data_IF_315936966516
#
_entry.id   IF_315936966516
#
_cell.length_a   1.000
_cell.length_b   1.000
_cell.length_c   1.000
_cell.angle_alpha   90.00
_cell.angle_beta   90.00
_cell.angle_gamma   90.00
#
_symmetry.space_group_name_H-M   'P 1'
#
loop_
_entity.id
_entity.type
_entity.pdbx_description
1 polymer ?
#
# COMPACT_ATOMS: atom_id res chain seq x y z
N UNK A 1 -5.72 7.95 25.75
CA UNK A 1 -5.00 6.57 24.77
C UNK A 1 -5.85 7.25 24.11
N UNK A 2 -5.57 7.82 22.74
CA UNK A 2 -6.58 7.85 21.48
C UNK A 2 -7.05 6.66 20.77
N UNK A 3 -7.76 6.56 19.82
CA UNK A 3 -8.61 5.51 19.09
C UNK A 3 -7.62 4.90 18.08
N UNK A 4 -6.68 5.49 17.29
CA UNK A 4 -6.55 5.23 16.47
C UNK A 4 -4.29 5.64 17.20
N UNK A 5 -3.67 5.03 15.85
CA UNK A 5 -1.97 4.27 16.34
C UNK A 5 -1.45 4.85 14.63
N UNK A 6 -0.48 5.97 14.87
CA UNK A 6 0.50 5.82 13.81
C UNK A 6 1.99 5.22 14.38
N UNK A 7 2.05 4.19 13.53
CA UNK A 7 3.57 3.48 13.47
C UNK A 7 4.66 4.25 12.50
N UNK A 8 5.30 5.55 12.58
CA UNK A 8 6.07 5.86 11.45
C UNK A 8 7.52 5.19 11.81
N UNK A 9 7.54 4.70 10.58
CA UNK A 9 8.78 4.24 10.15
C UNK A 9 9.59 5.61 9.60
N UNK A 10 10.67 6.13 10.60
CA UNK A 10 11.19 7.35 10.37
C UNK A 10 12.71 7.46 10.83
N UNK A 11 13.44 8.22 9.29
CA UNK A 11 14.70 8.62 9.44
C UNK A 11 14.90 9.82 9.78
N UNK A 12 16.59 10.70 9.72
CA UNK A 12 16.85 12.20 10.25
C UNK A 12 16.12 12.96 8.79
N UNK A 13 15.39 12.72 7.93
CA UNK A 13 14.98 13.63 6.82
C UNK A 13 13.37 13.35 6.44
N UNK A 14 12.60 12.71 7.84
CA UNK A 14 11.35 12.55 8.08
C UNK A 14 10.41 13.88 7.83
N UNK A 15 9.44 13.58 7.53
CA UNK A 15 8.58 14.79 6.84
C UNK A 15 7.51 14.70 8.17
N UNK A 16 7.34 14.09 8.94
CA UNK A 16 5.90 14.04 9.59
C UNK A 16 6.13 15.41 10.60
N UNK A 17 7.00 15.77 10.78
CA UNK A 17 6.82 17.25 11.75
C UNK A 17 6.24 18.21 11.08
N UNK A 18 6.27 18.14 9.75
CA UNK A 18 5.14 18.96 8.56
C UNK A 18 3.39 18.46 8.93
N UNK A 19 3.31 17.53 9.33
CA UNK A 19 1.78 17.13 9.20
C UNK A 19 1.26 17.99 10.94
N UNK A 20 2.13 18.42 11.43
CA UNK A 20 1.50 19.21 12.75
C UNK A 20 1.38 20.98 12.65
N UNK A 21 2.12 21.25 11.16
CA UNK A 21 1.88 22.58 11.10
C UNK A 21 0.58 23.76 11.02
N UNK A 22 -0.28 22.54 10.82
CA UNK A 22 -1.67 23.20 10.71
C UNK A 22 -2.50 23.55 11.92
N UNK A 23 -2.34 23.08 13.18
CA UNK A 23 -2.21 23.49 14.94
C UNK A 23 -3.59 22.71 15.19
N UNK A 24 -4.14 21.58 13.99
CA UNK A 24 -5.07 20.81 14.89
C UNK A 24 -4.74 19.77 15.32
N UNK A 25 -5.38 19.37 16.46
CA UNK A 25 -5.26 18.34 17.47
C UNK A 25 -5.25 17.01 17.24
N UNK A 26 -4.17 16.03 17.12
CA UNK A 26 -4.42 14.53 16.45
C UNK A 26 -5.37 13.77 17.16
N UNK A 27 -6.31 13.05 16.52
CA UNK A 27 -7.22 12.01 17.27
C UNK A 27 -6.83 10.80 17.45
N UNK A 28 -5.08 10.29 17.01
CA UNK A 28 -4.46 9.53 16.72
C UNK A 28 -3.51 9.79 18.14
N UNK A 29 -2.50 8.56 17.98
CA UNK A 29 -1.21 8.45 19.02
C UNK A 29 -0.09 8.63 17.96
N UNK A 30 1.02 8.78 18.12
CA UNK A 30 2.24 9.21 17.36
C UNK A 30 2.90 8.11 17.93
N UNK A 31 3.68 7.01 17.51
CA UNK A 31 5.25 5.99 17.78
C UNK A 31 6.01 6.30 16.55
N UNK A 32 7.50 6.61 16.82
CA UNK A 32 8.47 6.33 16.09
C UNK A 32 8.88 5.02 16.00
N UNK A 33 9.43 4.37 14.59
CA UNK A 33 10.03 3.33 14.85
C UNK A 33 11.08 4.40 13.73
N UNK A 34 12.47 4.34 14.48
CA UNK A 34 13.62 5.31 14.40
C UNK A 34 14.59 4.70 13.74
N UNK A 35 15.13 5.00 12.58
CA UNK A 35 16.49 4.04 11.86
C UNK A 35 17.55 5.34 11.50
N UNK A 36 17.11 6.26 11.84
CA UNK A 36 18.06 7.61 11.01
C UNK A 36 19.52 7.18 12.23
N UNK A 37 20.51 8.37 11.96
CA UNK A 37 21.47 8.51 12.71
C UNK A 37 22.18 9.10 13.92
N UNK A 38 20.96 9.79 13.82
CA UNK A 38 20.70 10.57 14.95
C UNK A 38 20.59 9.70 16.86
N UNK A 39 21.48 9.79 17.28
CA UNK A 39 21.18 9.08 18.76
C UNK A 39 20.59 9.72 20.11
N UNK A 40 21.08 11.18 19.94
CA UNK A 40 19.68 11.66 20.72
C UNK A 40 18.78 12.83 19.96
N UNK A 41 18.22 11.88 18.92
CA UNK A 41 17.03 11.94 18.11
C UNK A 41 15.81 12.72 18.99
N UNK A 42 15.25 13.58 18.81
CA UNK A 42 13.70 13.27 19.97
C UNK A 42 12.65 14.42 18.97
N UNK A 43 11.47 13.76 19.08
CA UNK A 43 10.18 14.49 18.89
C UNK A 43 9.48 14.99 19.58
N UNK A 44 8.69 15.60 19.52
CA UNK A 44 8.02 16.81 20.19
C UNK A 44 6.49 16.27 20.28
N UNK A 45 6.10 15.02 19.04
CA UNK A 45 5.03 14.80 19.01
C UNK A 45 4.49 13.68 19.34
N UNK A 46 5.74 12.66 18.73
CA UNK A 46 5.85 10.93 19.61
C UNK A 46 5.52 10.96 21.05
N UNK A 47 5.14 9.90 20.92
CA UNK A 47 4.81 9.42 22.42
C UNK A 47 5.86 9.03 23.00
N UNK A 48 6.76 7.46 22.17
CA UNK A 48 7.70 6.69 22.64
C UNK A 48 8.11 7.05 21.19
N UNK A 49 9.67 6.54 21.59
CA UNK A 49 10.60 6.23 19.86
C UNK A 49 11.38 4.78 20.33
N UNK A 50 11.02 4.26 19.20
CA UNK A 50 11.58 2.81 19.12
C UNK A 50 12.71 2.79 18.50
N UNK A 51 14.04 2.23 18.89
CA UNK A 51 15.18 2.31 17.34
C UNK A 51 16.07 1.79 17.18
N UNK A 52 15.22 1.05 15.59
CA UNK A 52 16.34 0.14 15.17
C UNK A 52 16.49 0.29 13.84
N UNK A 53 17.36 -0.13 13.61
CA UNK A 53 18.68 0.03 12.29
C UNK A 53 18.22 -0.96 11.26
N UNK A 54 17.97 -0.97 9.94
CA UNK A 54 17.20 -1.86 9.23
C UNK A 54 16.22 -1.65 8.07
N UNK A 55 15.21 -2.27 7.26
CA UNK A 55 14.40 -2.00 6.53
C UNK A 55 13.30 -1.45 7.54
N UNK A 56 12.13 -1.13 6.69
CA UNK A 56 10.67 -0.74 7.08
C UNK A 56 10.34 -1.88 8.19
N UNK A 57 10.15 -3.09 7.28
CA UNK A 57 9.59 -4.40 7.49
C UNK A 57 10.71 -4.83 8.63
N UNK A 58 11.93 -5.16 8.89
CA UNK A 58 12.59 -5.38 10.49
C UNK A 58 12.21 -4.57 11.60
N UNK A 59 12.20 -3.34 11.33
CA UNK A 59 12.08 -2.58 12.28
C UNK A 59 10.64 -2.22 13.03
N UNK A 60 9.47 -2.21 12.00
CA UNK A 60 8.28 -3.02 12.26
C UNK A 60 7.91 -4.12 12.87
N UNK A 61 8.48 -5.15 13.06
CA UNK A 61 8.52 -6.70 13.41
C UNK A 61 9.24 -6.47 14.85
N UNK A 62 10.06 -6.12 15.27
CA UNK A 62 10.89 -5.54 16.09
C UNK A 62 9.98 -5.19 16.82
N UNK A 63 8.86 -3.86 16.41
CA UNK A 63 7.83 -2.84 17.44
C UNK A 63 7.14 -3.70 17.96
N UNK A 64 6.55 -4.38 16.97
CA UNK A 64 5.66 -5.68 17.10
C UNK A 64 5.55 -6.38 18.08
N UNK A 65 6.85 -6.99 18.59
CA UNK A 65 6.66 -7.93 18.80
C UNK A 65 7.21 -7.49 20.74
N UNK A 66 7.81 -6.38 20.80
CA UNK A 66 8.04 -5.32 22.25
C UNK A 66 6.41 -4.94 22.33
N UNK A 67 5.87 -4.85 21.57
CA UNK A 67 4.93 -3.82 21.57
C UNK A 67 2.99 -4.61 21.74
N UNK A 68 2.92 -6.00 21.48
CA UNK A 68 2.04 -6.61 21.18
C UNK A 68 0.56 -6.48 22.11
N UNK A 69 0.14 -6.43 23.36
CA UNK A 69 -0.63 -5.48 23.90
C UNK A 69 -0.80 -4.37 23.78
N UNK A 70 0.33 -3.48 23.80
CA UNK A 70 -0.13 -2.00 23.73
C UNK A 70 -0.77 -1.57 22.10
N UNK A 71 -0.38 -2.72 21.12
CA UNK A 71 -0.94 -2.23 19.65
C UNK A 71 -2.58 -2.58 19.73
N UNK A 72 -2.99 -3.56 20.39
CA UNK A 72 -3.89 -4.35 20.51
C UNK A 72 -5.45 -3.65 21.63
N UNK A 73 -4.83 -2.56 21.86
CA UNK A 73 -5.62 -1.74 22.56
C UNK A 73 -6.44 -0.47 21.82
N UNK A 74 -5.64 -0.07 20.50
CA UNK A 74 -5.73 0.77 19.48
C UNK A 74 -6.92 0.10 18.29
N UNK A 75 -7.62 0.88 18.08
CA UNK A 75 -8.95 0.39 16.86
C UNK A 75 -8.07 0.00 15.82
N UNK A 76 -7.46 0.91 14.84
CA UNK A 76 -6.63 1.19 13.75
C UNK A 76 -5.16 1.58 13.82
N UNK A 77 -4.71 1.29 13.07
CA UNK A 77 -2.96 1.76 13.13
C UNK A 77 -2.40 1.53 11.53
N UNK A 78 -1.40 3.01 11.56
CA UNK A 78 -1.43 3.06 10.02
C UNK A 78 -0.18 3.21 10.21
N UNK A 79 0.81 2.11 9.56
CA UNK A 79 2.49 2.41 9.08
C UNK A 79 2.96 2.64 7.92
N UNK A 80 2.63 4.45 7.80
CA UNK A 80 3.70 5.06 6.71
C UNK A 80 5.18 4.87 7.04
N UNK A 81 5.66 5.26 5.55
CA UNK A 81 6.71 5.53 5.11
C UNK A 81 7.46 7.33 5.51
N UNK A 82 8.38 7.30 5.72
CA UNK A 82 8.78 8.75 6.20
C UNK A 82 9.22 9.83 5.41
N UNK A 83 8.60 9.80 4.00
CA UNK A 83 8.67 10.91 3.24
C UNK A 83 7.19 10.92 2.60
N UNK A 84 5.97 10.76 3.29
CA UNK A 84 4.74 10.97 3.28
C UNK A 84 4.18 12.30 3.82
N UNK A 85 3.73 13.10 2.83
CA UNK A 85 3.52 14.33 3.20
C UNK A 85 1.67 14.71 3.00
N UNK A 86 1.53 14.71 4.28
CA UNK A 86 0.03 15.01 4.67
C UNK A 86 -0.42 16.18 5.87
N UNK A 87 -1.52 16.01 6.55
CA UNK A 87 -1.92 16.78 7.65
C UNK A 87 -2.72 16.31 8.81
N UNK A 88 -2.19 16.94 10.07
CA UNK A 88 -3.78 15.98 10.93
C UNK A 88 -4.83 16.19 10.64
N UNK A 89 -5.69 16.89 10.09
CA UNK A 89 -6.72 17.15 9.79
C UNK A 89 -7.15 16.01 8.34
N UNK A 90 -6.39 15.61 7.76
CA UNK A 90 -6.66 14.78 5.96
C UNK A 90 -6.67 13.51 7.03
N UNK A 91 -5.66 13.00 8.09
CA UNK A 91 -5.58 11.86 9.26
C UNK A 91 -6.23 11.30 9.82
N UNK A 92 -6.58 12.53 10.71
CA UNK A 92 -8.05 12.40 11.42
C UNK A 92 -9.27 12.09 10.98
N UNK A 93 -9.85 12.48 9.67
CA UNK A 93 -10.81 12.49 8.86
C UNK A 93 -10.52 10.64 8.09
N UNK A 94 -9.76 10.69 7.77
CA UNK A 94 -9.13 8.98 7.39
C UNK A 94 -9.53 8.08 8.02
N UNK A 95 -9.22 8.28 9.62
CA UNK A 95 -8.99 7.12 10.94
C UNK A 95 -10.46 6.84 10.96
N UNK A 96 -11.18 8.41 11.23
CA UNK A 96 -12.72 7.86 11.31
C UNK A 96 -13.81 7.35 10.12
N UNK A 97 -13.33 7.95 9.09
CA UNK A 97 -13.75 6.99 7.23
C UNK A 97 -13.79 5.59 7.40
N UNK A 98 -12.16 5.33 7.66
CA UNK A 98 -11.70 3.84 7.76
C UNK A 98 -12.48 3.02 8.66
N UNK A 99 -12.65 3.66 10.19
CA UNK A 99 -13.57 3.18 10.91
C UNK A 99 -14.90 2.42 10.74
N UNK A 100 -15.74 3.98 10.08
CA UNK A 100 -17.25 3.95 9.80
C UNK A 100 -17.17 3.18 8.72
N UNK A 101 -16.64 2.88 7.62
CA UNK A 101 -16.96 2.41 6.72
C UNK A 101 -16.42 0.35 6.81
N UNK A 102 -15.84 0.34 8.24
CA UNK A 102 -15.31 -1.20 8.59
C UNK A 102 -14.40 -1.37 7.50
N UNK A 103 -13.01 -1.04 7.29
CA UNK A 103 -12.00 -1.76 6.40
C UNK A 103 -10.90 -2.04 7.38
N UNK A 104 -10.73 -3.38 6.95
CA UNK A 104 -9.85 -4.19 8.01
C UNK A 104 -8.00 -4.09 7.26
N UNK A 105 -8.50 -3.68 6.03
CA UNK A 105 -6.92 -2.61 5.37
C UNK A 105 -7.42 -2.04 4.28
N UNK A 106 -6.84 -0.87 4.61
CA UNK A 106 -6.70 0.20 3.69
C UNK A 106 -5.28 1.03 3.35
N UNK A 107 -5.43 2.04 2.55
CA UNK A 107 -4.57 3.08 2.40
C UNK A 107 -5.35 4.36 1.63
N UNK A 108 -5.18 6.12 2.23
CA UNK A 108 -5.07 6.65 1.45
C UNK A 108 -4.92 6.93 0.14
N UNK A 109 -5.29 7.51 -0.70
CA UNK A 109 -4.71 7.60 -2.13
C UNK A 109 -3.35 8.44 -2.00
N UNK A 110 -3.13 7.74 -3.67
CA UNK A 110 -1.56 8.91 -3.81
C UNK A 110 -2.32 10.22 -4.81
N UNK A 111 -1.68 11.47 -4.36
CA UNK A 111 -1.48 12.37 -5.04
C UNK A 111 -1.11 12.51 -6.16
N UNK A 112 -1.80 13.43 -7.38
CA UNK A 112 -1.12 12.97 -8.75
C UNK A 112 0.51 13.30 -9.26
N UNK A 113 0.85 14.30 -7.86
CA UNK A 113 2.38 14.33 -7.86
C UNK A 113 2.85 13.52 -7.21
N UNK A 114 2.61 12.23 -6.63
CA UNK A 114 3.43 11.50 -6.21
C UNK A 114 4.31 10.34 -7.07
N UNK A 115 5.53 10.25 -6.45
CA UNK A 115 5.97 8.97 -7.26
C UNK A 115 5.08 7.73 -6.06
N UNK A 116 5.05 6.81 -7.46
CA UNK A 116 4.21 5.51 -7.42
C UNK A 116 4.94 4.48 -7.97
N UNK A 117 4.53 3.19 -7.20
CA UNK A 117 4.49 2.31 -7.80
C UNK A 117 3.84 1.32 -8.74
N UNK A 118 2.71 1.51 -8.27
CA UNK A 118 1.48 0.74 -8.44
C UNK A 118 0.62 1.93 -8.95
N UNK A 119 -0.33 1.89 -10.13
CA UNK A 119 -0.95 3.33 -11.15
C UNK A 119 -2.28 3.30 -10.08
N UNK A 120 -2.53 1.56 -9.68
CA UNK A 120 -3.69 2.01 -8.56
C UNK A 120 -3.76 2.62 -7.76
N UNK A 121 -2.97 2.98 -6.69
CA UNK A 121 -2.57 3.75 -5.45
C UNK A 121 -3.09 5.18 -5.62
N UNK A 122 -2.70 5.73 -7.23
CA UNK A 122 -3.29 7.05 -7.30
C UNK A 122 -4.63 7.73 -7.37
N UNK A 123 -4.85 8.69 -6.73
CA UNK A 123 -6.62 9.29 -6.24
C UNK A 123 -7.29 9.07 -7.62
N UNK A 124 -8.68 8.57 -7.68
CA UNK A 124 -9.56 8.49 -8.30
C UNK A 124 -10.97 9.42 -8.27
N UNK A 125 -10.97 10.47 -8.37
CA UNK A 125 -11.79 11.52 -7.88
C UNK A 125 -13.16 11.35 -8.17
N UNK A 126 -14.01 10.09 -8.94
CA UNK A 126 -15.22 9.89 -8.82
C UNK A 126 -15.54 8.90 -8.10
N UNK A 127 -14.78 8.10 -6.61
CA UNK A 127 -14.64 7.54 -5.93
C UNK A 127 -14.73 8.21 -4.22
N UNK A 128 -15.19 7.75 -3.46
CA UNK A 128 -15.23 7.97 -2.24
C UNK A 128 -13.60 6.78 -1.73
N UNK A 129 -14.06 6.00 -2.23
CA UNK A 129 -12.99 4.36 -2.09
C UNK A 129 -13.57 3.46 -2.79
N UNK A 130 -12.56 2.78 -3.03
CA UNK A 130 -12.06 1.51 -4.09
C UNK A 130 -12.12 0.40 -3.23
N UNK A 131 -12.53 -0.75 -3.45
CA UNK A 131 -12.22 -2.17 -2.77
C UNK A 131 -11.58 -2.86 -3.93
N UNK A 132 -10.22 -3.10 -3.24
CA UNK A 132 -9.38 -3.66 -4.11
C UNK A 132 -8.65 -4.99 -3.51
N UNK A 133 -7.99 -5.98 -4.19
CA UNK A 133 -7.32 -7.33 -3.39
C UNK A 133 -5.57 -6.99 -3.38
N UNK A 134 -5.26 -5.62 -3.25
CA UNK A 134 -4.22 -5.04 -3.24
C UNK A 134 -4.21 -3.33 -2.46
N UNK A 135 -2.86 -3.34 -1.67
CA UNK A 135 -2.97 -2.25 -0.69
C UNK A 135 -1.14 -2.15 -0.66
N UNK A 136 -0.60 -0.88 -0.96
CA UNK A 136 0.72 -0.86 -1.22
C UNK A 136 1.39 -0.99 0.18
N UNK A 137 2.60 -1.67 0.80
CA UNK A 137 2.77 -1.38 1.64
C UNK A 137 3.69 -0.18 2.36
N UNK A 138 3.97 0.82 1.61
CA UNK A 138 3.77 2.15 2.02
C UNK A 138 3.60 3.10 3.18
N UNK A 139 2.00 2.88 2.82
CA UNK A 139 1.39 3.51 3.80
C UNK A 139 0.00 2.68 4.22
N UNK A 140 0.02 1.56 4.78
CA UNK A 140 -1.21 0.86 5.12
C UNK A 140 -1.75 1.05 6.28
N UNK A 141 -2.97 0.88 6.26
CA UNK A 141 -4.17 1.44 7.84
C UNK A 141 -4.53 -0.02 7.76
N UNK A 142 -4.67 -0.33 9.05
CA UNK A 142 -4.91 -2.14 9.44
C UNK A 142 -6.02 -1.60 10.83
N UNK A 143 -7.54 -2.45 10.95
CA UNK A 143 -7.89 -2.95 11.47
C UNK A 143 -6.46 -3.88 13.06
N UNK A 144 -6.98 -3.01 14.28
CA UNK A 144 -6.26 -4.18 15.14
C UNK A 144 -6.27 -5.37 14.97
N UNK A 145 -7.47 -6.28 14.78
CA UNK A 145 -7.65 -7.59 14.76
C UNK A 145 -7.37 -8.03 13.20
N UNK A 146 -7.42 -7.37 11.90
CA UNK A 146 -6.44 -7.63 11.10
C UNK A 146 -4.80 -7.17 11.36
N UNK A 147 -4.10 -6.54 11.61
CA UNK A 147 -2.65 -6.16 12.43
C UNK A 147 -2.35 -7.57 12.99
N UNK A 148 -3.31 -8.54 14.02
CA UNK A 148 -3.24 -9.07 14.77
C UNK A 148 -3.08 -10.46 14.10
N UNK A 149 -3.74 -11.01 12.93
CA UNK A 149 -3.79 -11.90 11.70
C UNK A 149 -2.89 -11.88 11.17
N UNK A 150 -2.18 -10.54 10.73
CA UNK A 150 -0.83 -10.68 9.91
C UNK A 150 0.57 -10.16 10.44
N UNK A 151 0.84 -9.87 11.40
CA UNK A 151 1.58 -9.45 12.00
C UNK A 151 2.74 -10.42 11.73
N UNK A 152 2.45 -11.98 12.27
CA UNK A 152 3.36 -13.05 12.23
C UNK A 152 4.29 -12.80 10.68
N UNK A 153 3.92 -12.27 9.46
CA UNK A 153 4.29 -12.11 8.27
C UNK A 153 5.59 -10.95 7.88
N UNK A 154 5.47 -9.97 9.23
CA UNK A 154 6.17 -8.84 8.94
C UNK A 154 8.05 -9.60 8.89
N UNK A 155 8.37 -10.24 9.46
CA UNK A 155 9.93 -11.02 9.37
C UNK A 155 9.58 -11.77 7.75
N UNK A 156 8.69 -11.99 7.15
CA UNK A 156 9.53 -12.87 6.18
C UNK A 156 10.01 -12.33 5.33
N UNK A 157 10.27 -11.32 4.93
CA UNK A 157 11.09 -10.68 3.59
C UNK A 157 11.92 -9.76 4.60
N UNK A 158 12.89 -8.71 3.43
CA UNK A 158 13.08 -7.49 4.30
C UNK A 158 12.48 -6.61 3.44
N UNK A 159 12.23 -6.65 2.28
CA UNK A 159 11.68 -5.31 1.66
C UNK A 159 10.11 -5.66 1.93
N UNK A 160 9.56 -6.14 2.06
CA UNK A 160 8.18 -6.65 2.57
C UNK A 160 7.40 -7.39 1.06
N UNK A 161 8.01 -6.89 -0.07
CA UNK A 161 7.43 -6.62 -1.26
C UNK A 161 6.25 -8.57 -1.68
N UNK A 162 5.47 -8.54 -1.85
CA UNK A 162 4.59 -9.53 -1.98
C UNK A 162 3.61 -9.48 -0.77
N UNK A 163 3.86 -9.53 0.18
CA UNK A 163 2.78 -9.09 1.41
C UNK A 163 1.83 -8.61 1.06
N UNK A 164 1.68 -6.93 0.21
CA UNK A 164 0.74 -6.34 -0.58
C UNK A 164 -0.41 -7.30 -1.12
N UNK A 165 -0.06 -7.99 -1.70
CA UNK A 165 -0.78 -8.99 -2.40
C UNK A 165 -1.40 -10.47 -1.26
N UNK A 166 -0.86 -10.60 0.00
CA UNK A 166 -0.98 -11.68 0.70
C UNK A 166 -2.20 -10.70 1.55
N UNK A 167 -1.94 -9.82 1.94
CA UNK A 167 -2.52 -9.42 3.30
C UNK A 167 -3.82 -9.32 2.86
N UNK A 168 -4.46 -8.51 1.73
CA UNK A 168 -5.83 -8.61 1.21
C UNK A 168 -6.55 -9.91 1.45
N UNK A 169 -5.81 -11.05 1.21
CA UNK A 169 -6.76 -12.04 1.24
C UNK A 169 -6.59 -12.64 2.80
N UNK A 170 -6.19 -12.79 3.14
CA UNK A 170 -5.90 -12.81 5.08
C UNK A 170 -6.79 -12.07 6.31
N UNK A 171 -6.88 -10.88 5.17
CA UNK A 171 -7.57 -9.99 6.35
C UNK A 171 -9.31 -9.82 5.76
N UNK A 172 -9.17 -10.55 4.30
CA UNK A 172 -11.08 -10.25 3.68
C UNK A 172 -11.61 -10.61 4.81
N UNK A 173 -11.70 -11.82 5.62
CA UNK A 173 -12.88 -12.11 6.85
C UNK A 173 -12.86 -10.89 7.78
N UNK A 174 -11.98 -9.87 8.24
CA UNK A 174 -12.32 -8.92 9.11
C UNK A 174 -12.88 -7.24 8.52
N UNK A 175 -13.14 -7.35 7.39
CA UNK A 175 -13.38 -5.85 6.81
C UNK A 175 -13.09 -5.90 5.18
N UNK A 176 -13.73 -4.87 4.84
CA UNK A 176 -12.79 -4.22 3.60
C UNK A 176 -11.59 -4.40 3.25
N UNK A 177 -11.46 -4.24 2.14
CA UNK A 177 -9.73 -4.07 1.77
C UNK A 177 -9.86 -2.94 0.79
N UNK A 178 -8.93 -2.30 0.81
CA UNK A 178 -8.90 -1.00 -0.41
C UNK A 178 -8.25 0.13 -0.58
N UNK A 179 -8.33 1.33 -1.20
CA UNK A 179 -7.93 2.37 -1.53
C UNK A 179 -8.59 3.80 -1.10
N UNK A 180 -8.79 4.80 -0.41
CA UNK A 180 -9.66 5.80 0.15
C UNK A 180 -9.08 6.80 -0.65
N UNK A 181 -9.77 7.15 -2.13
CA UNK A 181 -9.77 8.00 -2.87
C UNK A 181 -10.38 9.38 -2.27
N UNK A 182 -11.50 9.53 -1.35
CA UNK A 182 -11.56 10.86 -0.11
C UNK A 182 -10.41 11.42 0.17
N UNK A 183 -9.51 10.57 0.24
CA UNK A 183 -8.39 11.55 1.16
C UNK A 183 -6.94 11.32 0.16
N UNK A 184 -6.13 12.42 0.15
CA UNK A 184 -4.85 11.86 -0.50
C UNK A 184 -3.83 12.17 0.30
N UNK A 185 -2.56 11.33 -0.17
CA UNK A 185 -1.22 12.02 0.88
C UNK A 185 -0.45 11.67 -0.48
N UNK A 186 0.62 12.57 -0.36
CA UNK A 186 1.70 12.69 -1.29
C UNK A 186 3.37 12.17 -0.97
N UNK A 187 3.46 10.90 -1.62
CA UNK A 187 4.94 10.53 -1.99
C UNK A 187 6.29 11.25 -2.51
N UNK A 188 6.47 11.73 -1.64
CA UNK A 188 7.81 13.08 -2.26
C UNK A 188 8.99 12.18 -2.47
N UNK A 189 9.17 11.06 -2.35
CA UNK A 189 10.75 10.46 -2.84
C UNK A 189 10.46 9.36 -3.75
N UNK A 190 11.32 8.97 -4.72
CA UNK A 190 10.90 7.41 -5.74
C UNK A 190 11.04 5.94 -5.14
N UNK A 191 10.53 5.70 -5.47
CA UNK A 191 10.09 4.31 -5.04
C UNK A 191 11.29 3.51 -5.19
N UNK A 192 11.72 2.89 -3.76
CA UNK A 192 13.19 2.49 -3.36
C UNK A 192 14.21 2.96 -3.15
N UNK A 193 13.48 4.90 -3.19
CA UNK A 193 15.26 5.16 -2.48
C UNK A 193 15.03 4.98 -0.78
N UNK A 194 14.21 5.28 -0.10
CA UNK A 194 14.35 4.68 1.72
C UNK A 194 15.09 2.96 1.47
N UNK A 195 16.31 3.16 1.92
CA UNK A 195 17.03 2.04 1.58
C UNK A 195 16.49 0.78 2.39
N UNK A 196 16.16 -0.33 1.27
CA UNK A 196 15.50 -1.61 1.87
C UNK A 196 16.58 -2.23 2.67
N UNK A 197 17.32 -1.77 3.01
CA UNK A 197 18.31 -2.68 3.88
C UNK A 197 18.95 -3.51 3.14
N UNK A 198 19.16 -3.31 1.89
CA UNK A 198 19.85 -4.68 0.49
C UNK A 198 20.67 -3.79 -0.05
N UNK A 199 21.79 -4.59 -0.16
CA UNK A 199 23.15 -3.85 -1.15
C UNK A 199 22.62 -4.51 -2.48
N UNK A 200 23.58 -4.43 -3.50
CA UNK A 200 22.93 -4.22 -4.59
C UNK A 200 23.25 -5.80 -5.35
N UNK A 201 22.81 -6.71 -4.45
CA UNK A 201 22.78 -8.46 -4.81
C UNK A 201 21.50 -8.46 -5.29
N UNK A 202 21.95 -9.07 -6.71
CA UNK A 202 20.15 -9.32 -7.25
C UNK A 202 19.25 -10.43 -7.08
N UNK A 203 19.97 -11.13 -5.97
CA UNK A 203 19.65 -12.45 -4.89
C UNK A 203 18.83 -11.93 -3.60
N UNK A 204 19.02 -10.85 -3.51
CA UNK A 204 18.70 -9.80 -1.93
C UNK A 204 17.47 -9.14 -2.69
N UNK A 205 17.25 -8.72 -3.75
CA UNK A 205 16.36 -7.47 -4.55
C UNK A 205 14.77 -8.06 -4.16
N UNK A 206 14.42 -5.83 -4.00
CA UNK A 206 12.50 -6.95 -3.27
C UNK A 206 11.94 -7.60 -4.26
N UNK A 207 12.61 -7.26 -5.63
CA UNK A 207 11.55 -7.84 -6.87
C UNK A 207 12.14 -9.83 -6.63
N UNK A 208 12.96 -10.33 -6.26
CA UNK A 208 13.52 -11.37 -6.32
C UNK A 208 12.38 -12.06 -4.59
N UNK A 209 12.93 -11.29 -3.42
CA UNK A 209 11.52 -11.31 -3.04
C UNK A 209 10.08 -11.08 -2.93
N UNK A 210 9.95 -10.62 -3.96
CA UNK A 210 8.28 -10.42 -4.56
C UNK A 210 7.85 -11.80 -5.12
N UNK A 211 9.02 -12.24 -5.82
CA UNK A 211 8.76 -13.42 -6.74
C UNK A 211 8.67 -14.86 -5.52
N UNK A 212 9.81 -14.52 -4.94
CA UNK A 212 10.31 -16.06 -3.83
C UNK A 212 8.32 -16.09 -3.15
N UNK A 213 8.14 -15.01 -2.50
CA UNK A 213 7.18 -14.91 -1.77
C UNK A 213 6.20 -15.38 -2.44
N UNK A 214 5.18 -14.30 -3.60
CA UNK A 214 4.29 -15.10 -4.32
C UNK A 214 4.81 -16.53 -5.30
N UNK A 215 5.27 -17.03 -5.16
CA UNK A 215 5.78 -18.31 -5.52
C UNK A 215 5.00 -19.12 -4.38
N UNK A 216 5.60 -18.61 -3.31
CA UNK A 216 5.85 -19.77 -2.20
C UNK A 216 3.80 -19.49 -1.73
N UNK A 217 3.37 -19.23 -1.82
CA UNK A 217 2.02 -18.86 -2.19
C UNK A 217 1.16 -19.40 -3.32
N UNK A 218 1.69 -19.47 -4.08
CA UNK A 218 1.02 -19.61 -5.71
C UNK A 218 0.17 -18.44 -6.53
N UNK A 219 1.08 -17.56 -6.25
CA UNK A 219 0.18 -16.24 -6.86
C UNK A 219 1.05 -15.26 -7.50
N UNK A 220 2.34 -16.16 -8.26
CA UNK A 220 3.06 -15.80 -9.21
C UNK A 220 2.25 -14.32 -9.91
N UNK A 221 1.26 -15.00 -10.41
CA UNK A 221 0.29 -14.11 -11.67
C UNK A 221 -0.94 -13.40 -10.88
N UNK A 222 -0.40 -12.79 -9.92
CA UNK A 222 -2.21 -12.20 -9.05
C UNK A 222 -1.84 -10.62 -9.98
N UNK A 223 -3.04 -10.67 -10.56
CA UNK A 223 -3.10 -9.02 -10.89
C UNK A 223 -3.85 -7.96 -9.65
N UNK A 224 -3.63 -7.01 -10.22
CA UNK A 224 -4.39 -6.15 -9.27
C UNK A 224 -5.50 -5.87 -10.01
N UNK A 225 -6.98 -5.65 -8.75
CA UNK A 225 -8.05 -5.81 -9.45
C UNK A 225 -9.17 -4.91 -8.68
N UNK A 226 -9.59 -4.15 -9.16
CA UNK A 226 -10.67 -3.68 -8.37
C UNK A 226 -11.84 -4.44 -8.12
N UNK A 227 -12.76 -4.38 -6.89
CA UNK A 227 -13.49 -5.51 -6.92
C UNK A 227 -15.05 -4.52 -6.50
N UNK A 228 -15.15 -3.16 -5.86
CA UNK A 228 -15.83 -2.50 -5.86
C UNK A 228 -15.45 -0.87 -5.67
N UNK A 229 -16.46 -0.40 -6.23
CA UNK A 229 -15.82 1.30 -6.24
C UNK A 229 -17.23 2.01 -5.45
N UNK A 230 -16.97 2.66 -4.76
CA UNK A 230 -18.59 3.10 -4.06
C UNK A 230 -17.86 4.84 -4.86
N UNK A 231 -19.29 5.84 -4.99
CA UNK A 231 -18.87 7.34 -5.89
C UNK A 231 -19.02 8.36 -4.75
N UNK A 232 -18.67 9.31 -5.31
CA UNK A 232 -18.52 10.59 -4.45
C UNK A 232 -19.56 10.97 -4.76
N UNK A 233 -20.23 11.17 -5.76
CA UNK A 233 -21.79 12.14 -6.51
C UNK A 233 -23.03 11.78 -5.57
N UNK A 234 -22.78 9.62 -5.73
CA UNK A 234 -23.89 9.58 -5.43
C UNK A 234 -24.05 8.74 -4.29
N UNK A 235 -22.85 8.50 -3.85
CA UNK A 235 -23.18 7.17 -2.68
C UNK A 235 -23.43 5.75 -3.07
N UNK A 236 -23.36 5.68 -4.30
CA UNK A 236 -23.72 4.37 -4.86
C UNK A 236 -21.97 3.57 -5.15
N UNK A 237 -22.72 2.15 -4.74
CA UNK A 237 -21.38 1.16 -4.57
C UNK A 237 -22.02 0.71 -6.04
N UNK A 238 -20.96 -0.25 -6.90
CA UNK A 238 -20.69 -1.02 -8.21
C UNK A 238 -19.85 -1.48 -7.78
N UNK A 239 -20.24 -2.98 -7.99
CA UNK A 239 -19.49 -4.06 -8.28
C UNK A 239 -18.71 -4.33 -9.60
N UNK A 240 -17.40 -4.90 -9.48
CA UNK A 240 -17.21 -5.80 -10.70
C UNK A 240 -18.05 -6.59 -11.61
N UNK A 241 -18.18 -7.63 -10.75
CA UNK A 241 -18.57 -8.80 -10.82
C UNK A 241 -18.15 -9.50 -12.32
N UNK A 242 -18.58 -10.96 -12.38
CA UNK A 242 -17.69 -11.61 -12.76
C UNK A 242 -17.18 -11.41 -14.35
N UNK A 243 -18.10 -10.61 -15.14
CA UNK A 243 -18.33 -9.98 -16.22
C UNK A 243 -17.43 -8.49 -16.46
N UNK A 244 -17.05 -8.00 -15.38
CA UNK A 244 -16.96 -6.84 -15.23
C UNK A 244 -18.32 -5.88 -15.36
N UNK A 245 -18.17 -4.20 -14.50
CA UNK A 245 -19.15 -3.50 -14.53
C UNK A 245 -19.18 -2.18 -15.56
N UNK A 246 -19.83 -2.47 -16.50
CA UNK A 246 -19.58 -0.83 -17.51
C UNK A 246 -19.46 0.37 -16.43
N UNK A 247 -20.35 0.25 -15.80
CA UNK A 247 -20.86 1.97 -15.51
C UNK A 247 -19.49 1.99 -14.20
N UNK A 248 -19.20 1.13 -13.43
CA UNK A 248 -17.68 0.88 -12.79
C UNK A 248 -16.56 1.07 -13.29
N UNK A 249 -16.46 0.83 -14.86
CA UNK A 249 -15.33 1.46 -15.10
C UNK A 249 -15.43 2.93 -16.06
N UNK A 250 -16.68 3.10 -16.38
CA UNK A 250 -16.41 4.87 -16.74
C UNK A 250 -16.46 5.43 -15.51
N UNK A 251 -16.72 5.19 -14.49
CA UNK A 251 -16.34 6.19 -13.74
C UNK A 251 -14.91 5.72 -13.36
N UNK A 252 -14.25 4.88 -13.08
CA UNK A 252 -12.89 4.77 -13.40
C UNK A 252 -11.75 5.89 -14.84
N UNK A 253 -12.58 5.23 -15.37
CA UNK A 253 -11.97 5.96 -16.70
C UNK A 253 -12.00 7.67 -16.20
N UNK A 254 -12.88 8.09 -15.99
CA UNK A 254 -13.93 9.36 -15.76
C UNK A 254 -13.36 10.20 -14.81
N UNK A 255 -12.84 9.11 -13.43
CA UNK A 255 -11.91 10.05 -12.54
C UNK A 255 -10.39 9.70 -12.27
N UNK A 256 -10.13 9.08 -13.28
CA UNK A 256 -8.69 8.19 -13.44
C UNK A 256 -7.77 9.56 -14.20
N UNK A 257 -6.27 10.06 -13.28
CA UNK A 257 -5.13 10.56 -13.39
C UNK A 257 -5.01 10.18 -14.86
N UNK A 258 -4.61 11.29 -15.51
CA UNK A 258 -4.35 11.58 -17.05
C UNK A 258 -3.11 10.77 -17.11
N UNK A 259 -2.08 10.09 -16.24
CA UNK A 259 -1.36 9.61 -16.54
C UNK A 259 -1.04 7.67 -16.63
N UNK A 260 -2.79 7.36 -16.16
CA UNK A 260 -3.27 5.89 -16.44
C UNK A 260 -4.31 6.25 -18.04
N UNK A 261 -4.23 6.87 -18.90
CA UNK A 261 -4.48 7.46 -20.19
C UNK A 261 -3.90 7.91 -21.01
N UNK A 262 -2.24 8.62 -20.60
CA UNK A 262 -1.19 8.74 -21.72
C UNK A 262 -1.41 7.90 -22.71
N UNK A 263 -1.24 6.62 -22.53
CA UNK A 263 -0.89 5.66 -23.68
C UNK A 263 -1.53 4.22 -23.88
N UNK A 264 -1.57 3.42 -24.22
CA UNK A 264 -2.42 2.38 -24.77
C UNK A 264 -1.64 0.98 -23.55
N UNK A 265 -0.38 1.48 -23.16
CA UNK A 265 -0.01 0.37 -22.11
C UNK A 265 -0.70 0.63 -20.89
N UNK A 266 -0.84 2.34 -21.01
CA UNK A 266 -1.37 2.58 -19.37
C UNK A 266 -2.95 2.14 -19.05
N UNK A 267 -3.46 2.48 -20.25
CA UNK A 267 -5.08 2.29 -20.29
C UNK A 267 -5.14 0.93 -20.57
N UNK A 268 -4.45 -0.22 -21.24
CA UNK A 268 -4.74 -1.35 -20.60
C UNK A 268 -4.61 -1.83 -19.36
N UNK A 269 -3.45 -1.83 -18.48
CA UNK A 269 -3.53 -1.74 -16.76
C UNK A 269 -5.13 -1.45 -16.03
N UNK A 270 -5.26 -0.07 -16.24
CA UNK A 270 -6.45 0.16 -16.04
C UNK A 270 -7.33 -0.36 -16.34
N UNK A 271 -7.77 -0.75 -17.96
CA UNK A 271 -8.98 -2.01 -18.12
C UNK A 271 -8.45 -3.01 -17.64
N UNK A 272 -7.39 -4.21 -17.01
CA UNK A 272 -7.34 -4.88 -16.73
C UNK A 272 -8.06 -4.81 -15.25
N UNK A 273 -7.62 -4.15 -14.50
CA UNK A 273 -7.78 -3.54 -13.32
C UNK A 273 -9.38 -3.50 -12.55
N UNK A 274 -10.26 -3.29 -14.00
CA UNK A 274 -11.76 -2.85 -13.73
C UNK A 274 -12.65 -4.31 -14.33
N UNK A 275 -11.93 -4.82 -15.28
CA UNK A 275 -12.46 -5.96 -16.23
C UNK A 275 -11.92 -7.24 -15.86
N UNK A 276 -12.35 -8.14 -15.21
CA UNK A 276 -11.85 -9.22 -14.76
C UNK A 276 -11.55 -10.46 -15.75
N UNK A 277 -12.48 -10.43 -16.48
CA UNK A 277 -12.21 -11.40 -17.74
C UNK A 277 -11.03 -11.70 -18.17
N UNK A 278 -10.01 -10.15 -18.73
CA UNK A 278 -9.19 -10.05 -19.39
C UNK A 278 -8.02 -10.76 -19.24
N UNK A 279 -7.92 -11.25 -17.59
CA UNK A 279 -6.72 -12.60 -16.93
C UNK A 279 -7.14 -13.91 -17.31
N UNK A 280 -8.16 -14.01 -18.13
CA UNK A 280 -9.15 -15.36 -19.05
C UNK A 280 -8.19 -15.32 -20.07
N UNK A 281 -8.16 -14.13 -20.84
CA UNK A 281 -7.36 -14.11 -22.10
C UNK A 281 -6.23 -15.12 -21.52
N UNK A 282 -5.90 -16.30 -22.14
CA UNK A 282 -4.32 -16.73 -21.90
C UNK A 282 -3.68 -16.43 -23.22
N UNK A 283 -2.57 -15.82 -22.74
CA UNK A 283 -1.75 -15.73 -24.32
C UNK A 283 -2.02 -17.17 -25.33
N UNK A 284 -2.56 -16.65 -26.49
CA UNK A 284 -1.82 -17.27 -27.63
C UNK A 284 -0.55 -17.46 -27.67
N UNK A 285 -0.05 -18.40 -27.36
CA UNK A 285 1.34 -18.96 -27.43
C UNK A 285 1.52 -18.47 -28.85
N UNK A 286 2.06 -17.21 -29.14
CA UNK A 286 3.28 -16.94 -30.55
C UNK A 286 4.05 -18.00 -30.48
N UNK A 287 4.33 -18.42 -31.99
CA UNK A 287 5.87 -19.50 -31.97
C UNK A 287 6.23 -18.78 -31.43
N UNK A 288 7.65 -19.26 -30.73
CA UNK A 288 8.79 -18.83 -30.61
C UNK A 288 9.54 -19.35 -32.35
N UNK A 289 9.76 -18.60 -33.04
CA UNK A 289 11.10 -18.36 -34.02
C UNK A 289 12.45 -19.26 -33.45
N UNK A 290 12.60 -20.28 -32.80
CA UNK A 290 14.37 -20.81 -33.00
C UNK A 290 15.05 -20.10 -33.72
N UNK A 291 16.02 -19.69 -33.34
CA UNK A 291 17.40 -18.84 -34.40
C UNK A 291 17.94 -20.38 -34.88
N UNK A 292 18.29 -20.59 -35.86
CA UNK A 292 19.05 -21.54 -36.28
C UNK A 292 20.13 -22.35 -35.77
N UNK A 293 20.47 -23.27 -34.87
CA UNK A 293 21.49 -23.69 -34.47
C UNK A 293 23.34 -23.36 -35.44
N UNK A 294 23.90 -22.70 -34.62
CA UNK A 294 24.94 -22.78 -35.50
C UNK A 294 26.03 -24.27 -35.57
N UNK A 295 26.00 -24.46 -36.59
CA UNK A 295 26.84 -25.76 -36.77
C UNK A 295 28.09 -25.78 -36.61
N UNK A 296 28.64 -26.18 -35.79
CA UNK A 296 30.30 -26.35 -35.23
C UNK A 296 30.87 -27.09 -36.63
N UNK A 297 31.91 -26.44 -36.99
CA UNK A 297 32.78 -26.81 -37.70
C UNK A 297 33.85 -27.52 -37.57
N UNK A 298 34.57 -28.62 -37.49
CA UNK A 298 35.65 -29.24 -37.30
C UNK A 298 36.61 -28.30 -37.84
#
# INVERSE_FOLDING_TARGET
MNKYLVVLRCGDSSLHPQWFSGGQVPNFDLMLSYYGKNEDYADIFAKAIHRFKGSKWEGLNDFMLRNAELILQYRYIWLPDDDILTDVQTLNDFFEYVERENFALAQPSLDERSYFGHQTTLQNREFEFRETNFVELMVPCLSSNALDAIKHSFGMNKSGWGLDFLWPKWVASFGKVGIIDRFSVFHTRPVGSAGSGMGDDSSTSPNFELNQTLAQYGMLDTPIKVIRGKTSDVGKSYASGRLGNPMLFIHAVKGSNPVRRKDIVSFMRLLKEYLPWLHHIKRTTWPIHRAPERRSSR
#
